data_IF_425615865645
#
_entry.id   IF_425615865645
#
_cell.length_a   1.000
_cell.length_b   1.000
_cell.length_c   1.000
_cell.angle_alpha   90.00
_cell.angle_beta   90.00
_cell.angle_gamma   90.00
#
_symmetry.space_group_name_H-M   'P 1'
#
loop_
_entity.id
_entity.type
_entity.pdbx_description
1 polymer ?
#
# COMPACT_ATOMS: atom_id res chain seq x y z
N UNK A 1 46.98 25.42 4.72
CA UNK A 1 45.87 25.65 3.54
C UNK A 1 45.03 24.42 3.07
N UNK A 2 44.25 23.88 3.11
CA UNK A 2 42.88 23.14 2.36
C UNK A 2 41.77 23.03 3.72
N UNK A 3 40.87 23.83 3.55
CA UNK A 3 39.31 23.50 4.20
C UNK A 3 38.57 22.63 3.09
N UNK A 4 38.51 21.87 3.33
CA UNK A 4 37.67 20.59 2.45
C UNK A 4 36.10 21.17 3.16
N UNK A 5 35.97 22.00 2.46
CA UNK A 5 34.10 22.84 2.98
C UNK A 5 33.53 20.94 2.79
N UNK A 6 32.82 20.35 3.37
CA UNK A 6 31.52 19.89 3.02
C UNK A 6 30.74 20.70 2.11
N UNK A 7 30.05 20.36 1.22
CA UNK A 7 28.96 20.71 0.19
C UNK A 7 28.10 19.94 1.17
N UNK A 8 26.91 20.51 1.91
CA UNK A 8 26.08 19.94 2.16
C UNK A 8 24.95 20.16 1.43
N UNK A 9 24.90 19.81 0.68
CA UNK A 9 23.70 19.44 -0.60
C UNK A 9 22.60 19.32 0.25
N UNK A 10 22.08 19.78 0.89
CA UNK A 10 20.49 19.43 1.83
C UNK A 10 19.68 19.32 1.22
N UNK A 11 19.34 18.27 0.12
CA UNK A 11 18.22 17.43 -0.36
C UNK A 11 16.73 18.12 0.02
N UNK A 12 16.36 19.42 -0.75
CA UNK A 12 15.32 19.93 -0.29
C UNK A 12 14.29 19.16 -0.47
N UNK A 13 13.38 18.44 0.64
CA UNK A 13 12.52 17.42 0.49
C UNK A 13 11.73 18.20 -0.43
N UNK A 14 11.10 18.29 -1.26
CA UNK A 14 10.05 18.87 -2.61
C UNK A 14 8.76 18.18 -2.03
N UNK A 15 7.93 18.69 -1.25
CA UNK A 15 6.57 18.59 -0.88
C UNK A 15 5.55 19.00 -2.02
N UNK A 16 4.98 18.51 -2.90
CA UNK A 16 4.17 19.06 -3.32
C UNK A 16 2.52 18.75 -2.93
N UNK A 17 1.95 19.77 -2.65
CA UNK A 17 0.73 19.65 -2.79
C UNK A 17 -0.17 18.89 -3.70
N UNK A 18 -0.85 17.40 -3.05
CA UNK A 18 -1.86 17.30 -4.08
C UNK A 18 -3.51 17.12 -4.26
N UNK A 19 -3.98 18.40 -3.25
CA UNK A 19 -5.08 18.59 -2.91
C UNK A 19 -5.56 18.69 -1.44
N UNK A 20 -6.70 18.47 -0.70
CA UNK A 20 -7.08 19.27 0.12
C UNK A 20 -8.19 18.61 0.78
N UNK A 21 -7.92 18.25 2.35
CA UNK A 21 -9.41 17.66 2.66
C UNK A 21 -10.65 18.17 2.56
N UNK A 22 -11.56 17.39 3.03
CA UNK A 22 -13.38 17.99 2.90
C UNK A 22 -13.10 19.10 3.66
N UNK A 23 -12.16 19.28 5.10
CA UNK A 23 -11.97 20.59 5.82
C UNK A 23 -11.18 21.56 5.97
N UNK A 24 -10.27 21.34 4.73
CA UNK A 24 -9.92 22.38 4.34
C UNK A 24 -8.51 22.41 4.25
N UNK A 25 -7.61 21.57 5.13
CA UNK A 25 -6.38 21.05 4.96
C UNK A 25 -5.63 20.32 4.04
N UNK A 26 -4.30 20.97 3.75
CA UNK A 26 -3.35 20.36 2.72
C UNK A 26 -3.15 19.61 2.63
N UNK A 27 -2.85 18.28 1.55
CA UNK A 27 -2.61 17.27 1.84
C UNK A 27 -1.30 16.85 0.22
N UNK A 28 -0.38 17.06 1.29
CA UNK A 28 1.20 17.06 0.52
C UNK A 28 2.03 15.39 0.01
N UNK A 29 2.31 15.32 -0.96
CA UNK A 29 3.63 13.95 -1.38
C UNK A 29 4.73 14.42 -0.88
N UNK A 30 5.59 13.82 -0.53
CA UNK A 30 7.17 13.89 -0.60
C UNK A 30 7.46 13.01 -1.34
N UNK A 31 9.16 13.58 -1.85
CA UNK A 31 9.70 12.99 -3.69
C UNK A 31 9.54 11.16 -3.04
N UNK A 32 9.80 10.73 -1.94
CA UNK A 32 9.75 9.32 -1.79
C UNK A 32 8.40 8.88 -1.60
N UNK A 33 6.99 9.26 -1.88
CA UNK A 33 5.89 8.76 -1.39
C UNK A 33 5.39 8.17 -2.38
N UNK A 34 4.52 6.87 -1.66
CA UNK A 34 4.31 5.68 -2.47
C UNK A 34 2.87 6.05 -3.21
N UNK A 35 2.43 7.51 -3.74
CA UNK A 35 1.73 8.02 -4.44
C UNK A 35 2.37 8.04 -6.02
N UNK A 36 3.86 7.77 -6.24
CA UNK A 36 4.08 7.40 -7.84
C UNK A 36 4.32 6.14 -8.31
N UNK A 37 3.69 5.07 -6.92
CA UNK A 37 3.32 3.65 -7.63
C UNK A 37 2.05 3.35 -7.52
N UNK A 38 1.45 4.02 -7.62
CA UNK A 38 -0.61 3.89 -8.01
C UNK A 38 -1.03 5.12 -9.22
N UNK A 39 -0.53 5.44 -10.00
CA UNK A 39 -0.92 6.36 -10.78
C UNK A 39 -2.24 6.28 -11.50
N UNK A 40 -2.97 4.95 -11.23
CA UNK A 40 -4.14 4.32 -11.56
C UNK A 40 -5.37 5.12 -10.33
N UNK A 41 -4.88 6.09 -9.23
CA UNK A 41 -5.24 7.03 -8.17
C UNK A 41 -5.34 7.97 -8.37
N UNK A 42 -4.73 8.27 -9.42
CA UNK A 42 -4.12 10.41 -9.25
C UNK A 42 -5.45 11.10 -9.93
N UNK A 43 -6.38 10.51 -10.76
CA UNK A 43 -7.14 11.26 -11.67
C UNK A 43 -8.55 11.51 -9.88
N UNK A 44 -8.54 10.35 -9.38
CA UNK A 44 -9.98 9.86 -8.30
C UNK A 44 -10.13 10.69 -6.79
N UNK A 45 -8.31 11.08 -7.12
CA UNK A 45 -7.96 11.01 -5.74
C UNK A 45 -8.66 12.27 -5.09
N UNK A 46 -8.67 13.29 -6.21
CA UNK A 46 -9.21 14.98 -5.51
C UNK A 46 -10.38 14.47 -4.72
N UNK A 47 -11.21 14.07 -5.31
CA UNK A 47 -12.67 13.37 -4.86
C UNK A 47 -12.32 12.83 -4.17
N UNK A 48 -11.65 11.54 -3.52
CA UNK A 48 -11.62 10.75 -2.44
C UNK A 48 -11.11 11.99 -1.16
N UNK A 49 -10.39 13.01 -1.27
CA UNK A 49 -9.52 13.72 -0.60
C UNK A 49 -10.84 14.98 -0.08
N UNK A 50 -11.27 15.18 -0.64
CA UNK A 50 -12.59 16.28 -0.26
C UNK A 50 -13.97 15.38 0.20
N UNK A 51 -13.83 14.59 0.42
CA UNK A 51 -14.69 13.44 1.28
C UNK A 51 -14.22 13.32 2.65
N UNK A 52 -13.09 13.42 3.06
CA UNK A 52 -12.28 13.54 4.06
C UNK A 52 -12.08 14.32 5.38
N UNK A 53 -12.49 14.22 6.44
CA UNK A 53 -12.89 15.36 7.37
C UNK A 53 -12.13 15.35 8.56
N UNK A 54 -10.84 15.81 8.91
CA UNK A 54 -9.96 15.89 9.58
C UNK A 54 -10.10 15.14 11.44
N UNK A 55 -11.57 16.01 11.70
CA UNK A 55 -12.22 16.02 12.96
C UNK A 55 -13.14 14.06 13.25
N UNK A 56 -12.83 13.48 12.10
CA UNK A 56 -13.50 12.58 12.11
C UNK A 56 -12.03 11.08 11.77
N UNK A 57 -11.10 11.65 11.65
CA UNK A 57 -10.21 10.82 12.03
C UNK A 57 -9.61 9.83 12.39
N UNK A 58 -9.74 8.52 12.76
CA UNK A 58 -9.13 7.94 13.66
C UNK A 58 -7.83 7.31 13.34
N UNK A 59 -6.57 8.03 13.85
CA UNK A 59 -5.31 7.26 14.01
C UNK A 59 -4.66 6.79 14.27
N UNK A 60 -3.70 5.74 14.26
CA UNK A 60 -3.27 4.77 14.81
C UNK A 60 -2.02 5.33 15.76
N UNK A 61 -1.13 4.53 16.98
CA UNK A 61 -0.12 4.94 17.69
C UNK A 61 0.80 5.55 16.90
N UNK A 62 1.07 5.38 15.46
CA UNK A 62 1.78 6.30 14.75
C UNK A 62 1.50 7.75 13.81
N UNK A 63 -0.18 8.37 13.95
CA UNK A 63 -0.16 9.07 13.74
C UNK A 63 -0.90 8.90 12.10
N UNK A 64 -0.86 7.92 11.97
CA UNK A 64 -1.46 7.34 10.27
C UNK A 64 -2.68 6.91 10.76
N UNK A 65 -3.88 7.51 9.58
CA UNK A 65 -4.91 7.54 9.48
C UNK A 65 -5.70 6.58 8.14
N UNK A 66 -6.08 5.62 8.40
CA UNK A 66 -6.72 5.12 7.37
C UNK A 66 -8.28 4.81 6.96
N UNK A 67 -8.84 5.36 5.60
CA UNK A 67 -9.68 6.06 5.35
C UNK A 67 -10.37 5.35 4.32
N UNK A 68 -11.51 4.53 4.10
CA UNK A 68 -12.42 4.22 3.00
C UNK A 68 -12.86 5.49 2.43
N UNK A 69 -13.10 5.49 1.46
CA UNK A 69 -13.89 6.75 0.80
C UNK A 69 -14.54 5.97 -0.78
N UNK A 70 -15.35 6.04 -0.37
CA UNK A 70 -16.74 5.97 -1.49
C UNK A 70 -16.77 6.56 -2.78
N UNK A 71 -16.39 6.75 -3.86
CA UNK A 71 -16.19 7.69 -4.78
C UNK A 71 -17.36 7.52 -5.76
N UNK A 72 -18.60 8.27 -5.86
CA UNK A 72 -19.62 7.78 -6.72
C UNK A 72 -19.02 7.87 -8.14
N UNK A 73 -19.68 7.27 -9.19
CA UNK A 73 -19.10 7.46 -10.55
C UNK A 73 -17.86 7.25 -11.15
N UNK A 74 -17.12 7.23 -10.27
CA UNK A 74 -15.51 6.37 -10.31
C UNK A 74 -15.18 5.36 -10.33
N UNK A 75 -15.00 4.56 -11.09
CA UNK A 75 -14.71 3.30 -10.81
C UNK A 75 -12.96 2.52 -10.89
N UNK A 76 -12.43 2.17 -10.23
CA UNK A 76 -11.18 1.45 -9.87
C UNK A 76 -11.08 -0.10 -9.93
N UNK A 77 -9.98 -0.39 -9.93
CA UNK A 77 -9.73 -1.92 -9.38
C UNK A 77 -8.97 -2.30 -8.37
N UNK A 78 -9.34 -3.38 -7.60
CA UNK A 78 -8.98 -3.73 -6.48
C UNK A 78 -7.87 -5.01 -6.70
N UNK A 79 -6.98 -5.33 -6.92
CA UNK A 79 -6.01 -6.34 -6.86
C UNK A 79 -6.02 -7.22 -5.28
N UNK A 80 -6.56 -6.70 -4.41
CA UNK A 80 -6.88 -7.88 -3.23
C UNK A 80 -8.44 -8.50 -3.22
N UNK A 81 -8.62 -9.81 -3.85
CA UNK A 81 -9.67 -10.61 -4.18
C UNK A 81 -10.09 -11.61 -3.00
N UNK A 82 -11.15 -12.11 -3.17
CA UNK A 82 -11.66 -13.35 -2.23
C UNK A 82 -10.90 -14.56 -3.22
N UNK A 83 -10.86 -15.23 -2.04
CA UNK A 83 -10.21 -16.85 -2.61
C UNK A 83 -10.87 -17.81 -1.70
N UNK A 84 -11.11 -19.26 -2.67
CA UNK A 84 -11.44 -20.14 -2.37
C UNK A 84 -10.23 -21.24 -1.87
N UNK A 85 -10.60 -22.30 -1.89
CA UNK A 85 -9.88 -23.69 -1.77
C UNK A 85 -9.17 -24.26 -3.04
N UNK A 86 -10.40 -23.87 -4.29
CA UNK A 86 -9.68 -24.29 -5.25
C UNK A 86 -8.37 -23.23 -6.17
N UNK A 87 -8.43 -22.18 -5.39
CA UNK A 87 -7.48 -21.03 -5.68
C UNK A 87 -6.03 -21.60 -5.95
N UNK A 88 -5.28 -21.01 -6.88
CA UNK A 88 -3.76 -21.59 -6.71
C UNK A 88 -2.75 -20.25 -6.33
N UNK A 89 -1.73 -20.39 -5.55
CA UNK A 89 -1.01 -19.51 -4.70
C UNK A 89 0.38 -19.46 -5.66
N UNK A 90 0.92 -18.30 -5.55
CA UNK A 90 2.39 -18.26 -5.07
C UNK A 90 2.67 -16.99 -4.64
N UNK A 91 4.44 -17.20 -4.24
CA UNK A 91 5.24 -16.41 -3.33
C UNK A 91 6.08 -15.41 -3.76
N UNK A 92 5.91 -14.14 -3.98
CA UNK A 92 7.00 -13.30 -4.11
C UNK A 92 7.14 -12.07 -3.24
N UNK A 93 8.39 -11.53 -2.78
CA UNK A 93 8.71 -10.17 -2.20
C UNK A 93 8.55 -9.25 -3.37
N UNK A 94 7.42 -8.31 -2.84
CA UNK A 94 7.44 -6.81 -3.00
C UNK A 94 8.03 -5.62 -2.78
N UNK A 95 9.29 -5.00 -3.40
CA UNK A 95 9.92 -4.04 -2.98
C UNK A 95 9.36 -3.00 -2.57
N UNK A 96 9.99 -2.48 -1.50
CA UNK A 96 10.84 -2.85 -0.90
C UNK A 96 10.87 -3.30 0.45
N UNK A 97 9.77 -4.09 0.60
CA UNK A 97 9.66 -5.33 1.88
C UNK A 97 10.59 -6.61 1.69
N UNK A 98 11.33 -6.74 3.16
CA UNK A 98 12.09 -7.76 3.00
C UNK A 98 11.17 -9.63 3.51
N UNK A 99 9.58 -9.11 2.97
CA UNK A 99 9.10 -10.82 3.37
C UNK A 99 8.42 -11.11 2.05
N UNK A 100 7.79 -12.10 2.48
CA UNK A 100 6.72 -12.69 1.06
C UNK A 100 5.47 -12.56 1.28
N UNK A 101 5.05 -12.05 -0.33
CA UNK A 101 3.69 -11.83 0.26
C UNK A 101 3.11 -12.87 -0.74
N UNK A 102 1.88 -13.54 -0.44
CA UNK A 102 1.04 -14.41 -1.05
C UNK A 102 0.29 -14.22 -1.98
N UNK A 103 0.98 -14.20 -3.51
CA UNK A 103 -0.54 -14.14 -4.42
C UNK A 103 -1.19 -15.02 -5.02
N UNK A 104 -2.42 -14.68 -5.22
CA UNK A 104 -3.46 -15.64 -6.32
C UNK A 104 -2.96 -15.44 -7.93
N UNK A 105 -3.03 -16.37 -8.10
CA UNK A 105 -2.80 -16.33 -9.83
C UNK A 105 -4.40 -17.25 -10.66
N UNK A 106 -4.50 -16.40 -11.62
CA UNK A 106 -5.74 -16.89 -12.62
C UNK A 106 -7.13 -16.55 -11.80
N UNK A 107 -6.87 -15.30 -11.43
CA UNK A 107 -7.50 -14.68 -11.29
C UNK A 107 -7.98 -13.40 -11.63
N UNK A 108 -8.92 -12.55 -12.02
CA UNK A 108 -8.84 -11.40 -12.11
C UNK A 108 -9.07 -10.10 -10.89
N UNK A 109 -8.47 -9.38 -11.32
CA UNK A 109 -9.32 -7.86 -10.23
C UNK A 109 -10.89 -7.22 -9.97
N UNK A 110 -10.61 -7.04 -8.92
CA UNK A 110 -12.52 -6.60 -8.89
C UNK A 110 -12.42 -5.33 -8.97
N UNK A 111 -13.50 -4.74 -9.96
CA UNK A 111 -14.05 -3.45 -9.96
C UNK A 111 -14.33 -3.06 -8.49
N UNK A 112 -14.46 -1.65 -8.09
CA UNK A 112 -14.75 -1.34 -6.86
C UNK A 112 -14.67 0.40 -6.85
N UNK A 113 -15.93 1.43 -5.94
CA UNK A 113 -15.91 2.37 -6.48
C UNK A 113 -15.07 3.10 -4.99
N UNK A 114 -14.91 2.00 -4.10
CA UNK A 114 -14.30 2.42 -2.93
C UNK A 114 -12.85 2.65 -2.95
N UNK A 115 -11.99 3.82 -2.33
CA UNK A 115 -10.74 4.24 -2.01
C UNK A 115 -10.19 4.20 -1.35
N UNK A 116 -9.14 2.88 -0.73
CA UNK A 116 -8.79 3.28 0.91
C UNK A 116 -7.46 4.28 0.22
N UNK A 117 -7.19 5.45 1.55
CA UNK A 117 -6.27 6.57 1.84
C UNK A 117 -5.97 6.34 2.33
N UNK A 118 -4.21 6.52 3.08
CA UNK A 118 -3.43 6.36 3.63
C UNK A 118 -2.85 7.41 4.44
N UNK A 119 -3.58 8.59 5.35
CA UNK A 119 -2.66 9.89 5.41
C UNK A 119 -1.85 9.88 6.94
N UNK A 120 -0.84 10.59 7.11
CA UNK A 120 -0.03 11.13 8.21
C UNK A 120 -0.15 12.36 9.02
N UNK A 121 -0.64 12.52 9.91
CA UNK A 121 -0.58 14.32 10.28
C UNK A 121 1.07 14.58 10.44
N UNK A 122 1.12 16.09 9.85
CA UNK A 122 1.96 16.79 9.96
C UNK A 122 2.24 18.07 10.16
N UNK A 123 2.00 18.48 10.88
CA UNK A 123 1.55 20.37 11.36
C UNK A 123 0.18 21.12 10.47
N UNK A 124 -0.53 21.18 11.07
CA UNK A 124 -1.90 20.99 10.74
C UNK A 124 -2.26 21.11 8.94
N UNK A 125 -1.19 20.09 8.52
CA UNK A 125 -1.23 19.33 7.16
C UNK A 125 -1.30 17.63 6.92
N UNK A 126 -1.34 16.93 5.98
CA UNK A 126 -1.66 15.97 5.88
C UNK A 126 -0.76 15.37 4.42
N UNK A 127 0.75 14.08 4.86
CA UNK A 127 1.08 13.52 3.90
C UNK A 127 0.40 12.48 3.75
N UNK A 128 0.36 12.55 2.10
CA UNK A 128 0.05 10.86 1.54
C UNK A 128 0.89 9.70 1.71
N UNK A 129 0.28 8.91 2.60
CA UNK A 129 1.27 7.93 2.34
C UNK A 129 1.41 6.54 1.56
N UNK A 130 0.26 6.55 0.82
CA UNK A 130 -0.63 5.76 -0.04
C UNK A 130 -2.20 5.86 -0.13
N UNK A 131 -2.25 5.60 -1.68
CA UNK A 131 -3.89 5.29 -1.80
C UNK A 131 -3.92 4.11 -3.05
N UNK A 132 -5.20 3.09 -2.66
CA UNK A 132 -5.52 2.08 -3.53
C UNK A 132 -6.76 1.78 -3.67
N UNK A 133 -7.62 1.15 -4.58
CA UNK A 133 -8.60 1.00 -4.90
C UNK A 133 -8.81 -0.43 -4.05
N UNK A 134 -10.18 0.03 -3.58
CA UNK A 134 -10.31 -1.48 -2.97
C UNK A 134 -10.77 -0.96 -1.47
N UNK A 135 -11.50 -1.76 -0.54
CA UNK A 135 -11.28 -1.61 1.13
C UNK A 135 -9.82 -2.39 1.53
N UNK A 136 -9.71 -1.55 2.97
CA UNK A 136 -8.90 -1.30 3.47
C UNK A 136 -7.98 -3.17 3.98
N UNK A 137 -6.89 -3.06 3.29
CA UNK A 137 -6.10 -4.52 3.59
C UNK A 137 -5.05 -4.51 4.93
N UNK A 138 -5.26 -5.38 6.07
CA UNK A 138 -4.73 -5.59 7.11
C UNK A 138 -3.48 -5.83 6.43
N UNK A 139 -2.48 -5.52 7.33
CA UNK A 139 -1.04 -6.03 7.09
C UNK A 139 -0.96 -7.66 6.94
N UNK A 140 0.16 -8.03 6.32
CA UNK A 140 0.06 -9.52 5.62
C UNK A 140 0.92 -9.82 7.04
N UNK A 141 0.12 -11.59 7.01
CA UNK A 141 1.34 -12.38 8.54
C UNK A 141 2.17 -12.25 8.27
N UNK A 142 3.16 -12.32 7.18
CA UNK A 142 4.34 -12.60 7.22
C UNK A 142 5.24 -10.87 7.38
N UNK A 143 4.51 -9.80 7.31
CA UNK A 143 4.91 -8.43 8.24
C UNK A 143 5.72 -8.99 9.23
N UNK A 144 6.66 -8.35 9.56
CA UNK A 144 7.69 -8.72 11.04
C UNK A 144 7.28 -7.95 11.85
N UNK A 145 6.66 -6.62 11.76
CA UNK A 145 6.32 -5.60 12.54
C UNK A 145 4.77 -6.43 13.57
N UNK A 146 4.46 -7.83 13.04
CA UNK A 146 3.15 -8.58 13.40
C UNK A 146 3.84 -9.24 14.66
N UNK A 147 3.57 -9.46 15.62
CA UNK A 147 3.66 -10.56 16.51
C UNK A 147 2.93 -11.30 16.82
N UNK A 148 3.51 -12.98 16.13
CA UNK A 148 2.55 -13.97 16.75
C UNK A 148 2.18 -14.17 17.79
N UNK A 149 0.41 -14.46 17.58
CA UNK A 149 -0.56 -14.54 19.25
C UNK A 149 -1.07 -13.85 19.61
N UNK A 150 -1.16 -12.00 18.81
CA UNK A 150 -1.45 -10.63 18.90
C UNK A 150 -2.86 -10.74 18.60
N UNK A 151 -3.28 -9.92 19.08
CA UNK A 151 -4.91 -9.54 18.33
C UNK A 151 -4.78 -9.15 16.70
N UNK A 152 -3.28 -8.39 17.15
CA UNK A 152 -3.49 -7.35 15.07
C UNK A 152 -3.21 -8.77 14.33
N UNK A 153 -2.05 -10.30 15.00
CA UNK A 153 -2.28 -11.29 14.01
C UNK A 153 -2.94 -12.10 13.62
N UNK A 154 -4.01 -12.05 14.50
CA UNK A 154 -5.15 -12.64 14.64
C UNK A 154 -6.15 -11.94 13.26
N UNK A 155 -6.28 -10.61 13.62
CA UNK A 155 -6.69 -10.14 12.38
C UNK A 155 -6.69 -9.68 11.36
N UNK A 156 -4.77 -10.06 11.25
CA UNK A 156 -4.30 -9.96 9.63
C UNK A 156 -4.76 -11.59 9.48
N UNK A 157 -4.48 -12.35 10.24
CA UNK A 157 -4.40 -14.30 9.64
C UNK A 157 -5.95 -14.66 9.20
N UNK A 158 -7.29 -13.93 9.85
CA UNK A 158 -8.13 -14.05 9.48
C UNK A 158 -8.71 -13.10 8.30
N UNK A 159 -8.17 -11.75 7.85
CA UNK A 159 -8.33 -11.25 6.68
C UNK A 159 -7.79 -12.04 5.59
N UNK A 160 -6.38 -12.40 5.70
CA UNK A 160 -5.37 -12.90 4.57
C UNK A 160 -6.62 -14.37 4.16
N UNK A 161 -6.67 -15.17 5.30
CA UNK A 161 -6.99 -16.79 5.16
C UNK A 161 -8.01 -16.66 4.01
N UNK A 162 -8.98 -15.50 3.73
CA UNK A 162 -10.16 -15.46 2.53
C UNK A 162 -9.59 -14.58 1.62
N UNK A 163 -8.61 -13.98 2.00
CA UNK A 163 -8.29 -13.07 0.57
C UNK A 163 -6.82 -13.15 -0.17
N UNK A 164 -6.62 -12.92 -1.61
CA UNK A 164 -4.89 -12.44 -1.91
C UNK A 164 -5.01 -11.33 -2.94
N UNK A 165 -3.48 -11.19 -2.60
CA UNK A 165 -3.45 -10.25 -4.08
C UNK A 165 -3.50 -11.03 -5.61
N UNK A 166 -4.07 -10.35 -6.49
CA UNK A 166 -3.80 -11.28 -8.21
C UNK A 166 -2.40 -10.77 -8.36
N UNK A 167 -1.72 -11.72 -8.54
CA UNK A 167 -0.33 -11.76 -9.54
C UNK A 167 -0.94 -11.38 -11.00
N UNK A 168 -0.46 -10.41 -11.74
CA UNK A 168 -0.53 -10.05 -12.92
C UNK A 168 0.23 -10.88 -14.08
N UNK A 169 -0.57 -11.07 -15.17
CA UNK A 169 0.01 -12.58 -15.85
C UNK A 169 1.06 -11.74 -16.66
N UNK A 170 1.27 -10.67 -16.97
CA UNK A 170 2.32 -9.73 -17.68
C UNK A 170 3.60 -9.56 -16.97
N UNK A 171 4.98 -9.50 -17.32
CA UNK A 171 5.94 -9.11 -16.37
C UNK A 171 6.42 -7.80 -16.12
N UNK A 172 5.72 -6.76 -17.22
CA UNK A 172 5.69 -4.63 -16.71
C UNK A 172 4.46 -4.58 -16.23
N UNK A 173 3.58 -5.16 -15.83
CA UNK A 173 2.62 -5.15 -14.61
C UNK A 173 2.94 -5.75 -13.31
N UNK A 174 4.33 -7.23 -13.45
CA UNK A 174 4.54 -7.86 -11.80
C UNK A 174 5.43 -6.66 -11.23
N UNK A 175 6.18 -6.11 -12.35
CA UNK A 175 7.83 -5.52 -12.43
C UNK A 175 7.39 -4.09 -11.69
N UNK A 176 5.86 -3.48 -11.97
CA UNK A 176 4.94 -2.09 -11.45
C UNK A 176 4.87 -2.50 -10.26
N UNK A 177 4.35 -3.57 -9.95
CA UNK A 177 3.70 -4.41 -8.55
C UNK A 177 5.11 -4.29 -7.61
N UNK A 178 6.42 -3.97 -8.07
CA UNK A 178 7.30 -4.43 -7.14
C UNK A 178 7.78 -6.04 -7.25
N UNK A 179 7.52 -6.64 -8.11
CA UNK A 179 7.58 -8.64 -8.04
C UNK A 179 8.56 -8.40 -9.02
N UNK A 180 9.62 -9.35 -8.77
CA UNK A 180 10.70 -10.00 -9.61
C UNK A 180 10.56 -11.43 -10.25
N UNK A 181 9.79 -11.40 -11.33
CA UNK A 181 8.74 -12.67 -11.80
C UNK A 181 10.41 -13.80 -11.74
N UNK A 182 11.26 -13.44 -11.88
CA UNK A 182 12.50 -14.81 -11.58
C UNK A 182 12.43 -15.30 -9.99
N UNK A 183 11.97 -14.32 -8.87
CA UNK A 183 12.26 -14.49 -7.44
C UNK A 183 10.97 -15.14 -6.84
N UNK A 184 10.07 -15.56 -7.77
CA UNK A 184 8.30 -16.34 -7.73
C UNK A 184 8.76 -17.84 -7.29
N UNK A 185 7.95 -17.71 -6.09
CA UNK A 185 8.02 -19.28 -5.37
C UNK A 185 6.78 -19.85 -5.48
N UNK A 186 6.75 -21.29 -5.30
CA UNK A 186 6.12 -22.30 -5.43
C UNK A 186 5.03 -22.29 -3.95
N UNK A 187 5.76 -22.19 -2.96
CA UNK A 187 5.54 -22.32 -1.89
C UNK A 187 6.11 -21.48 -0.76
N UNK A 188 5.64 -21.15 0.11
CA UNK A 188 6.14 -19.86 1.14
C UNK A 188 7.58 -20.62 2.07
N UNK A 189 7.52 -22.15 1.87
CA UNK A 189 8.31 -22.76 2.65
C UNK A 189 10.25 -22.32 1.35
N UNK A 190 9.49 -22.84 0.30
CA UNK A 190 10.78 -22.31 -0.74
C UNK A 190 11.28 -20.79 -0.57
N UNK A 191 10.00 -20.63 0.02
CA UNK A 191 10.23 -18.83 0.05
C UNK A 191 11.05 -18.41 1.36
N UNK A 192 10.64 -18.76 2.26
CA UNK A 192 11.40 -18.53 3.54
C UNK A 192 12.49 -19.26 3.47
N UNK A 193 12.94 -20.62 3.16
CA UNK A 193 13.97 -21.25 2.97
C UNK A 193 15.12 -20.47 1.98
N UNK A 194 14.57 -19.70 1.10
CA UNK A 194 15.54 -18.91 0.24
C UNK A 194 15.96 -17.33 1.16
N UNK A 195 15.27 -16.77 1.97
CA UNK A 195 15.66 -16.06 3.27
C UNK A 195 16.52 -16.09 3.98
N UNK A 196 16.97 -17.58 4.24
CA UNK A 196 17.58 -17.65 5.08
C UNK A 196 18.78 -18.29 4.99
N UNK A 197 19.21 -18.24 3.82
CA UNK A 197 20.56 -18.75 2.78
C UNK A 197 20.76 -17.35 2.90
#
# INVERSE_FOLDING_TARGET
MLIKEAIDVGETDTQKVIGFLGSGEEVFISSQSHYFTHPDTHEALGFALGKIYSDSLLVDSNGIAHVEVKIDGVEGSSICVPITDDDLFVYAIRRPRTWYTRFVIGREVIRTSIMTVVLKGDNHKFELCTAYWGPRAQREPSDPSLALGTPEYETSENFWRYRALVLPSDESAMIALGVDPQLIKESLVEGEAYLRA
#
